data_IF_467648895581
#
_entry.id   IF_467648895581
#
_cell.length_a   1.000
_cell.length_b   1.000
_cell.length_c   1.000
_cell.angle_alpha   90.00
_cell.angle_beta   90.00
_cell.angle_gamma   90.00
#
_symmetry.space_group_name_H-M   'P 1'
#
loop_
_entity.id
_entity.type
_entity.pdbx_description
1 polymer ?
#
# COMPACT_ATOMS: atom_id res chain seq x y z
N UNK A 1 -0.66 -5.18 -11.86
CA UNK A 1 0.09 -5.44 -10.64
C UNK A 1 1.31 -4.59 -10.00
N UNK A 2 0.44 -3.99 -8.88
CA UNK A 2 1.59 -3.00 -7.71
C UNK A 2 3.03 -3.88 -7.73
N UNK A 3 2.80 -5.46 -7.52
CA UNK A 3 4.28 -6.00 -6.96
C UNK A 3 4.90 -6.09 -8.20
N UNK A 4 4.59 -5.93 -9.37
CA UNK A 4 5.46 -6.75 -10.57
C UNK A 4 6.76 -6.79 -10.97
N UNK A 5 7.53 -5.45 -10.29
CA UNK A 5 8.77 -5.58 -10.56
C UNK A 5 9.63 -5.85 -8.83
N UNK A 6 8.51 -6.15 -8.15
CA UNK A 6 9.36 -6.44 -6.30
C UNK A 6 9.27 -8.04 -6.58
N UNK A 7 8.29 -9.16 -6.64
CA UNK A 7 8.24 -10.35 -6.60
C UNK A 7 9.17 -11.21 -6.39
N UNK A 8 9.45 -11.27 -8.07
CA UNK A 8 10.58 -11.87 -8.55
C UNK A 8 11.79 -12.46 -7.98
N UNK A 9 12.29 -10.45 -7.51
CA UNK A 9 13.62 -10.45 -6.77
C UNK A 9 13.62 -10.67 -5.34
N UNK A 10 11.99 -10.56 -4.55
CA UNK A 10 11.86 -11.00 -3.16
C UNK A 10 12.01 -12.40 -3.43
N UNK A 11 11.52 -12.90 -4.41
CA UNK A 11 11.17 -14.40 -4.12
C UNK A 11 12.54 -15.67 -4.15
N UNK A 12 13.74 -14.67 -4.75
CA UNK A 12 14.82 -15.48 -4.84
C UNK A 12 15.29 -16.63 -3.53
N UNK A 13 14.84 -16.18 -2.06
CA UNK A 13 15.22 -17.32 -1.34
C UNK A 13 13.94 -17.48 -0.01
N UNK A 14 13.29 -16.90 -0.21
CA UNK A 14 11.99 -16.79 0.28
C UNK A 14 10.75 -17.13 -0.24
N UNK A 15 9.56 -17.25 0.03
CA UNK A 15 7.80 -17.60 -0.12
C UNK A 15 7.45 -16.00 -0.38
N UNK A 16 6.77 -15.68 -1.15
CA UNK A 16 6.15 -14.37 -1.87
C UNK A 16 4.98 -14.11 -2.58
N UNK A 17 3.98 -13.83 -1.09
CA UNK A 17 2.44 -13.73 -1.88
C UNK A 17 2.23 -12.20 -2.06
N UNK A 18 1.75 -11.87 -3.09
CA UNK A 18 1.16 -10.46 -3.77
C UNK A 18 -0.35 -10.89 -3.60
N UNK A 19 -1.10 -10.02 -2.33
CA UNK A 19 -2.04 -10.12 -2.22
C UNK A 19 -3.21 -9.15 -3.05
N UNK A 20 -4.16 -9.54 -3.50
CA UNK A 20 -4.94 -8.77 -4.20
C UNK A 20 -6.05 -8.72 -2.78
N UNK A 21 -6.26 -7.53 -2.24
CA UNK A 21 -7.24 -6.75 -0.88
C UNK A 21 -8.54 -7.20 -1.43
N UNK A 22 -9.72 -7.58 -0.64
CA UNK A 22 -11.35 -7.30 -0.77
C UNK A 22 -11.39 -5.87 -1.48
N UNK A 23 -12.19 -5.76 -2.78
CA UNK A 23 -12.75 -4.85 -3.15
C UNK A 23 -11.38 -4.41 -4.66
N UNK A 24 -10.34 -5.20 -4.61
CA UNK A 24 -8.76 -4.91 -5.49
C UNK A 24 -9.07 -6.42 -6.13
N UNK A 25 -8.06 -6.49 -7.63
CA UNK A 25 -7.75 -7.06 -8.07
C UNK A 25 -8.56 -8.36 -8.73
N UNK A 26 -8.08 -10.00 -8.02
CA UNK A 26 -8.91 -10.93 -8.43
C UNK A 26 -9.86 -11.21 -6.90
N UNK A 27 -9.39 -10.26 -6.09
CA UNK A 27 -10.38 -10.94 -5.01
C UNK A 27 -11.69 -10.21 -4.93
N UNK A 28 -13.05 -10.63 -3.91
CA UNK A 28 -14.10 -9.86 -3.86
C UNK A 28 -14.05 -8.70 -3.62
N UNK A 29 -15.76 -8.00 -4.67
CA UNK A 29 -16.23 -6.66 -4.63
C UNK A 29 -17.13 -6.97 -4.10
N UNK A 30 -17.75 -7.36 -3.64
CA UNK A 30 -19.43 -7.70 -3.28
C UNK A 30 -18.94 -7.87 -1.42
N UNK A 31 -19.99 -7.24 -0.75
CA UNK A 31 -20.31 -6.66 0.76
C UNK A 31 -18.81 -6.42 1.80
N UNK A 32 -17.85 -5.63 0.59
CA UNK A 32 -16.73 -5.08 1.14
C UNK A 32 -16.80 -3.88 2.13
N UNK A 33 -17.09 -3.72 3.26
CA UNK A 33 -16.91 -2.35 4.10
C UNK A 33 -15.91 -1.67 3.96
N UNK A 34 -14.71 -1.99 3.62
CA UNK A 34 -13.20 -1.10 3.18
C UNK A 34 -12.49 -0.76 4.39
N UNK A 35 -13.23 -1.09 5.59
CA UNK A 35 -12.23 -0.06 7.16
C UNK A 35 -10.65 -1.06 7.05
N UNK A 36 -9.52 -0.65 7.46
CA UNK A 36 -8.46 -1.38 7.46
C UNK A 36 -8.40 -2.79 8.61
N UNK A 37 -9.38 -2.67 9.50
CA UNK A 37 -9.72 -3.97 10.21
C UNK A 37 -10.39 -4.92 9.09
N UNK A 38 -11.12 -4.63 8.42
CA UNK A 38 -11.79 -5.75 7.59
C UNK A 38 -10.54 -6.36 6.28
N UNK A 39 -9.61 -5.03 6.07
CA UNK A 39 -8.71 -5.98 5.20
C UNK A 39 -7.76 -6.40 5.55
N UNK A 40 -7.65 -6.37 7.00
CA UNK A 40 -6.42 -7.19 8.52
C UNK A 40 -6.79 -8.48 8.06
N UNK A 41 -7.74 -8.26 8.85
CA UNK A 41 -8.73 -9.78 8.59
C UNK A 41 -8.89 -10.85 7.62
N UNK A 42 -9.13 -10.01 6.05
CA UNK A 42 -8.43 -10.88 4.91
C UNK A 42 -7.19 -11.55 5.32
N UNK A 43 -5.91 -10.46 5.24
CA UNK A 43 -4.54 -11.23 5.21
C UNK A 43 -4.76 -12.21 6.28
N UNK A 44 -5.35 -12.08 7.63
CA UNK A 44 -5.06 -13.19 8.69
C UNK A 44 -5.71 -14.66 8.11
N UNK A 45 -6.84 -14.33 7.30
CA UNK A 45 -7.56 -15.39 6.68
C UNK A 45 -6.86 -16.37 5.57
N UNK A 46 -6.05 -15.34 4.94
CA UNK A 46 -4.97 -15.84 3.57
C UNK A 46 -4.20 -16.60 4.70
N UNK A 47 -3.32 -16.10 5.77
CA UNK A 47 -2.15 -16.59 6.46
C UNK A 47 -3.11 -17.98 7.03
N UNK A 48 -3.94 -18.13 7.23
CA UNK A 48 -4.39 -19.54 7.92
C UNK A 48 -4.61 -20.77 6.95
N UNK A 49 -5.59 -19.85 6.01
CA UNK A 49 -5.66 -20.74 4.84
C UNK A 49 -4.48 -21.44 4.23
N UNK A 50 -3.73 -20.37 4.00
CA UNK A 50 -1.73 -21.09 3.44
C UNK A 50 -1.52 -21.40 4.37
N UNK A 51 -1.67 -22.20 5.97
CA UNK A 51 -1.08 -22.26 6.90
C UNK A 51 0.45 -21.78 7.69
N UNK A 52 0.37 -20.74 7.16
CA UNK A 52 1.42 -19.70 7.46
C UNK A 52 1.26 -19.25 8.93
N UNK A 53 2.45 -19.60 9.84
CA UNK A 53 2.14 -19.16 11.17
C UNK A 53 2.51 -17.95 11.28
N UNK A 54 3.43 -17.28 10.47
CA UNK A 54 3.88 -15.99 10.70
C UNK A 54 4.58 -15.58 9.47
N UNK A 55 4.29 -14.31 9.25
CA UNK A 55 4.93 -13.48 7.82
C UNK A 55 5.84 -12.40 8.15
N UNK A 56 6.76 -11.75 7.30
CA UNK A 56 7.13 -10.81 6.81
C UNK A 56 6.11 -9.66 6.32
N UNK A 57 5.42 -8.80 6.29
CA UNK A 57 4.39 -7.71 6.18
C UNK A 57 5.09 -6.60 5.53
N UNK A 58 4.81 -7.08 3.78
CA UNK A 58 5.15 -5.72 3.00
C UNK A 58 3.70 -4.86 2.64
N UNK A 59 3.77 -3.55 2.55
CA UNK A 59 2.36 -2.74 2.19
C UNK A 59 2.88 -1.23 1.53
N UNK A 60 2.28 -1.05 0.80
CA UNK A 60 1.87 -0.11 -0.14
C UNK A 60 0.96 0.58 0.11
N UNK A 61 0.83 2.41 0.46
CA UNK A 61 -0.09 2.87 0.64
C UNK A 61 -1.00 1.84 1.76
N UNK A 62 -2.21 2.27 1.83
CA UNK A 62 -3.76 1.45 2.09
C UNK A 62 -3.16 0.34 3.04
N UNK A 63 -2.55 -0.85 1.94
CA UNK A 63 -2.08 -1.78 2.46
C UNK A 63 -1.08 -1.92 3.42
N UNK A 64 0.19 -0.76 4.02
CA UNK A 64 0.19 -0.66 4.91
C UNK A 64 -0.24 -0.43 5.98
N UNK A 65 -1.03 0.79 6.21
CA UNK A 65 -1.92 0.84 7.57
C UNK A 65 -2.63 -0.74 7.85
N UNK A 66 -3.20 -1.60 6.57
CA UNK A 66 -3.09 -3.10 7.02
C UNK A 66 -1.89 -3.56 7.88
N UNK A 67 -1.39 -3.77 7.05
CA UNK A 67 0.24 -4.12 7.85
C UNK A 67 0.59 -3.66 9.37
N UNK A 68 0.35 -2.53 9.80
CA UNK A 68 0.43 -1.50 10.93
C UNK A 68 -0.64 -2.59 11.67
N UNK A 69 -1.99 -2.04 11.36
CA UNK A 69 -3.16 -3.20 12.26
C UNK A 69 -2.85 -4.48 12.73
N UNK A 70 -2.22 -5.84 11.81
CA UNK A 70 -2.37 -6.70 11.73
C UNK A 70 -0.89 -7.11 12.58
N UNK A 71 0.08 -6.26 12.73
CA UNK A 71 0.71 -6.28 13.59
C UNK A 71 1.02 -5.73 15.14
N UNK A 72 -0.33 -4.81 15.23
CA UNK A 72 -0.97 -4.27 16.57
C UNK A 72 -1.43 -5.21 16.98
N UNK A 73 -2.73 -5.82 16.85
CA UNK A 73 -3.65 -6.78 16.97
C UNK A 73 -2.71 -7.99 17.15
N UNK A 74 -2.07 -8.50 16.27
CA UNK A 74 -1.59 -9.97 16.18
C UNK A 74 -0.24 -10.07 15.91
N UNK A 75 0.80 -9.37 17.42
CA UNK A 75 1.99 -9.46 16.81
C UNK A 75 2.73 -10.60 16.87
N UNK A 76 2.25 -11.87 17.61
CA UNK A 76 3.01 -13.36 17.51
C UNK A 76 2.87 -13.71 15.83
N UNK A 77 1.78 -12.93 14.51
CA UNK A 77 2.01 -13.61 13.43
C UNK A 77 2.63 -13.06 12.74
N UNK A 78 3.70 -11.47 12.98
CA UNK A 78 3.77 -10.69 12.11
C UNK A 78 5.40 -10.89 12.40
N UNK A 79 6.45 -10.74 11.52
CA UNK A 79 7.87 -11.04 12.03
C UNK A 79 8.74 -9.54 11.69
N UNK A 80 7.83 -9.15 10.86
CA UNK A 80 8.26 -7.33 10.08
C UNK A 80 7.68 -6.84 9.82
N UNK A 81 7.10 -5.15 9.81
CA UNK A 81 6.78 -4.57 9.21
C UNK A 81 7.14 -3.80 8.04
N UNK A 82 7.21 -3.86 6.25
CA UNK A 82 8.30 -3.12 5.44
C UNK A 82 6.93 -1.93 5.06
N UNK A 83 6.93 -0.46 5.26
CA UNK A 83 5.89 0.39 4.80
C UNK A 83 6.34 0.76 3.50
N UNK A 84 5.35 1.10 2.31
CA UNK A 84 6.01 1.28 1.35
C UNK A 84 5.01 2.57 1.05
N UNK A 85 5.56 3.75 1.06
CA UNK A 85 4.95 5.49 1.11
C UNK A 85 3.42 4.41 1.66
N UNK A 86 3.60 4.49 2.85
CA UNK A 86 2.49 3.88 3.84
C UNK A 86 1.21 4.76 4.22
N UNK A 87 -0.27 4.65 3.75
CA UNK A 87 -1.45 5.29 4.96
C UNK A 87 -0.63 4.95 6.46
N UNK A 88 -1.25 5.03 7.45
CA UNK A 88 -1.48 4.97 8.84
C UNK A 88 0.16 5.40 9.55
N UNK A 89 0.48 6.70 9.34
CA UNK A 89 1.62 7.52 10.01
C UNK A 89 1.23 8.75 9.58
N UNK A 90 0.29 9.07 9.64
CA UNK A 90 -0.10 10.52 9.85
C UNK A 90 -1.55 10.71 9.25
N UNK A 91 -2.38 11.89 9.38
CA UNK A 91 -3.81 12.36 8.90
C UNK A 91 -3.66 12.56 7.24
N UNK A 92 -2.63 13.49 7.11
CA UNK A 92 -2.87 13.83 5.63
C UNK A 92 -2.71 13.22 4.09
N UNK A 93 -3.61 13.05 3.69
CA UNK A 93 -3.96 12.56 2.48
C UNK A 93 -4.35 13.40 1.20
N UNK A 94 -4.13 13.09 0.06
CA UNK A 94 -4.12 13.95 -1.85
C UNK A 94 -5.98 12.97 -1.62
N UNK A 95 -6.86 14.39 -1.21
CA UNK A 95 -8.18 13.73 -1.43
C UNK A 95 -8.23 13.73 -2.96
N UNK A 96 -7.91 14.82 -3.52
CA UNK A 96 -8.20 15.00 -5.15
C UNK A 96 -8.26 13.68 -5.69
N UNK A 97 -7.08 13.08 -5.28
CA UNK A 97 -6.21 12.17 -5.91
C UNK A 97 -7.47 10.62 -5.57
N UNK A 98 -7.92 10.59 -4.25
CA UNK A 98 -8.75 9.74 -3.95
C UNK A 98 -10.20 9.52 -4.72
N UNK A 99 -10.68 11.00 -5.07
CA UNK A 99 -11.83 11.44 -5.67
C UNK A 99 -11.57 11.36 -7.15
N UNK A 100 -10.34 11.44 -7.80
CA UNK A 100 -10.12 11.59 -8.41
C UNK A 100 -10.25 10.08 -9.32
N UNK A 101 -9.38 9.58 -8.98
CA UNK A 101 -9.20 7.63 -9.11
C UNK A 101 -10.92 7.25 -9.21
N UNK A 102 -11.77 7.14 -8.65
CA UNK A 102 -12.97 6.86 -8.09
C UNK A 102 -14.09 7.46 -9.21
N UNK A 103 -13.59 8.90 -9.37
CA UNK A 103 -15.16 9.54 -9.85
C UNK A 103 -14.70 9.04 -11.93
N UNK A 104 -13.01 9.51 -12.32
CA UNK A 104 -13.15 9.16 -13.92
C UNK A 104 -13.21 8.09 -14.50
N UNK A 105 -13.73 7.94 -15.60
CA UNK A 105 -14.16 6.86 -16.26
C UNK A 105 -14.17 6.83 -17.76
N UNK A 106 -13.32 8.08 -17.46
CA UNK A 106 -12.58 7.84 -19.48
C UNK A 106 -10.78 8.29 -18.82
N UNK A 107 -10.39 8.00 -20.22
CA UNK A 107 -9.00 8.16 -20.59
C UNK A 107 -8.49 9.92 -20.07
N UNK A 108 -8.74 11.01 -20.64
CA UNK A 108 -9.12 12.36 -20.48
C UNK A 108 -8.99 12.69 -19.18
N UNK A 109 -9.98 12.02 -18.34
CA UNK A 109 -9.94 12.30 -16.67
C UNK A 109 -9.19 12.01 -15.86
N UNK A 110 -8.80 10.54 -16.03
CA UNK A 110 -7.49 9.54 -15.26
C UNK A 110 -6.89 10.00 -15.53
N UNK A 111 -6.25 10.17 -16.69
CA UNK A 111 -4.74 10.22 -16.57
C UNK A 111 -3.87 11.27 -15.65
N UNK A 112 -4.75 12.80 -15.83
CA UNK A 112 -3.89 13.53 -15.10
C UNK A 112 -3.86 13.04 -13.47
N UNK A 113 -4.71 12.23 -12.86
CA UNK A 113 -5.25 11.13 -11.46
C UNK A 113 -3.64 10.13 -11.39
N UNK A 114 -3.79 9.59 -12.52
CA UNK A 114 -2.84 8.64 -12.44
C UNK A 114 -1.36 9.34 -12.49
N UNK A 115 -1.24 10.16 -13.04
CA UNK A 115 0.22 11.03 -13.09
C UNK A 115 0.59 11.51 -11.76
N UNK A 116 -0.24 11.93 -10.94
CA UNK A 116 -0.23 12.27 -9.08
C UNK A 116 0.51 11.21 -8.55
N UNK A 117 0.66 9.75 -8.91
CA UNK A 117 1.43 9.12 -8.21
C UNK A 117 2.91 8.74 -8.59
N UNK A 118 3.18 9.20 -9.53
CA UNK A 118 4.56 8.92 -10.19
C UNK A 118 5.29 10.61 -9.98
N UNK A 119 6.76 10.54 -10.02
CA UNK A 119 7.65 12.10 -9.87
C UNK A 119 7.95 11.64 -11.44
N UNK A 120 7.74 11.06 -12.27
CA UNK A 120 7.91 11.19 -13.52
C UNK A 120 6.47 10.95 -14.30
N UNK A 121 6.19 11.26 -14.82
CA UNK A 121 4.48 11.77 -15.10
C UNK A 121 4.62 10.85 -16.81
N UNK A 122 5.82 10.78 -17.37
CA UNK A 122 5.84 9.93 -18.30
C UNK A 122 5.75 8.44 -18.42
N UNK A 123 5.81 7.95 -17.15
CA UNK A 123 5.72 6.74 -16.58
C UNK A 123 4.38 6.25 -17.30
N UNK A 124 3.40 7.23 -17.36
CA UNK A 124 1.57 6.37 -16.75
C UNK A 124 1.34 6.35 -18.53
N UNK A 125 1.40 5.40 -19.07
CA UNK A 125 1.32 4.45 -20.34
C UNK A 125 -0.18 4.65 -21.20
N UNK A 126 -0.34 4.28 -22.06
CA UNK A 126 -1.71 4.62 -22.66
C UNK A 126 -2.43 2.96 -22.11
N UNK A 127 -1.82 1.91 -22.23
CA UNK A 127 -2.40 0.47 -21.71
C UNK A 127 -2.50 0.79 -20.06
N UNK A 128 -1.40 1.33 -19.12
CA UNK A 128 -1.88 1.34 -17.92
C UNK A 128 -3.32 1.79 -17.82
N UNK A 129 -3.27 3.24 -18.27
CA UNK A 129 -4.86 3.83 -18.40
C UNK A 129 -6.04 2.84 -18.53
N UNK A 130 -5.86 2.17 -19.76
CA UNK A 130 -6.83 1.43 -20.72
C UNK A 130 -7.06 0.13 -19.57
N UNK A 131 -6.40 -0.43 -18.62
CA UNK A 131 -5.96 -1.40 -18.06
C UNK A 131 -6.77 -1.23 -16.73
N UNK A 132 -6.71 0.24 -16.38
CA UNK A 132 -7.46 0.25 -15.03
C UNK A 132 -8.62 0.82 -14.91
N UNK A 133 -9.31 1.41 -16.28
CA UNK A 133 -10.64 1.68 -17.06
C UNK A 133 -11.11 0.18 -16.91
N UNK A 134 -10.84 -0.41 -17.83
CA UNK A 134 -11.24 -2.26 -17.84
C UNK A 134 -11.93 -2.49 -16.34
N UNK A 135 -10.23 -2.30 -15.41
CA UNK A 135 -10.98 -2.72 -14.31
C UNK A 135 -11.85 -2.76 -13.45
N UNK A 136 -12.23 -0.83 -13.40
CA UNK A 136 -12.96 -0.13 -12.90
C UNK A 136 -14.57 -0.32 -13.58
N UNK A 137 -14.30 -0.69 -14.46
CA UNK A 137 -15.97 -1.60 -15.05
C UNK A 137 -16.12 -2.68 -14.42
N UNK A 138 -15.82 -3.03 -14.09
CA UNK A 138 -16.23 -4.98 -13.56
C UNK A 138 -17.22 -4.49 -12.41
N UNK A 139 -17.84 -5.48 -12.16
CA UNK A 139 -19.37 -5.32 -11.31
C UNK A 139 -18.48 -5.19 -10.35
N UNK A 140 -19.10 -4.44 -9.03
CA UNK A 140 -18.60 -4.20 -7.67
C UNK A 140 -17.94 -3.48 -7.38
N UNK A 141 -16.60 -3.37 -8.30
CA UNK A 141 -15.82 -2.50 -8.04
C UNK A 141 -15.58 -0.98 -7.63
N UNK A 142 -16.59 -0.12 -8.57
CA UNK A 142 -17.04 1.52 -8.23
C UNK A 142 -17.61 1.39 -7.03
N UNK A 143 -18.46 0.35 -5.81
CA UNK A 143 -19.33 0.59 -5.20
C UNK A 143 -17.76 -0.53 -3.78
N UNK A 144 -16.97 -0.70 -4.03
CA UNK A 144 -15.93 -1.78 -2.99
C UNK A 144 -15.13 0.27 -3.17
N UNK A 145 -14.57 0.12 -4.00
CA UNK A 145 -13.94 1.47 -3.83
C UNK A 145 -14.44 2.17 -3.80
N UNK A 146 -15.63 2.87 -3.32
CA UNK A 146 -15.99 3.90 -2.85
C UNK A 146 -16.10 3.70 -1.26
N UNK A 147 -16.53 2.17 -0.86
CA UNK A 147 -17.01 1.59 0.37
C UNK A 147 -15.47 2.01 1.04
N UNK A 148 -14.31 1.89 0.42
CA UNK A 148 -12.95 1.78 0.99
C UNK A 148 -12.54 3.06 1.69
N UNK A 149 -12.88 3.71 0.23
CA UNK A 149 -12.55 5.17 0.09
C UNK A 149 -13.14 6.21 2.11
N UNK A 150 -14.56 5.51 2.01
CA UNK A 150 -15.58 6.27 2.79
C UNK A 150 -15.19 5.47 3.93
N UNK A 151 -14.22 4.31 4.12
CA UNK A 151 -14.04 4.07 5.55
C UNK A 151 -12.45 4.24 5.99
N UNK A 152 -11.91 4.42 4.61
CA UNK A 152 -10.29 4.57 4.73
C UNK A 152 -9.95 5.81 4.75
N UNK A 153 -10.60 6.73 4.58
CA UNK A 153 -10.06 8.18 3.97
C UNK A 153 -11.64 9.23 4.16
N UNK A 154 -12.40 9.27 5.24
CA UNK A 154 -13.18 9.30 5.61
C UNK A 154 -12.40 11.55 5.55
N UNK A 155 -13.77 12.10 5.16
CA UNK A 155 -13.21 13.73 5.17
C UNK A 155 -12.35 14.49 4.52
N UNK A 156 -11.41 13.71 3.50
CA UNK A 156 -10.46 14.05 3.28
C UNK A 156 -9.18 13.46 3.70
N UNK A 157 -8.99 12.93 4.91
CA UNK A 157 -7.94 12.39 5.66
C UNK A 157 -8.05 10.58 6.08
N UNK A 158 -7.07 10.42 6.28
CA UNK A 158 -6.43 9.16 7.17
C UNK A 158 -7.35 8.52 8.19
N UNK A 159 -8.39 8.15 8.44
CA UNK A 159 -9.65 7.89 9.39
C UNK A 159 -8.59 6.98 10.53
N UNK A 160 -7.60 6.21 10.43
CA UNK A 160 -7.03 5.41 11.21
C UNK A 160 -5.40 5.52 11.37
N UNK A 161 -4.59 6.58 12.15
CA UNK A 161 -3.42 6.89 12.52
C UNK A 161 -2.10 5.90 13.42
N UNK A 162 -1.65 5.41 13.31
CA UNK A 162 -0.81 4.43 13.87
C UNK A 162 0.82 5.45 14.61
N UNK A 163 0.99 6.54 13.90
CA UNK A 163 1.66 7.13 14.46
C UNK A 163 2.24 6.87 16.15
N UNK A 164 0.97 7.27 16.69
CA UNK A 164 0.93 7.52 18.40
C UNK A 164 0.92 6.09 19.35
N UNK A 165 0.76 4.57 18.82
CA UNK A 165 1.08 3.80 18.68
C UNK A 165 1.70 2.83 18.18
N UNK A 166 2.53 3.36 17.99
CA UNK A 166 4.26 2.53 16.89
C UNK A 166 4.94 1.69 18.05
N UNK A 167 4.82 2.05 19.43
CA UNK A 167 5.44 1.51 20.70
C UNK A 167 4.36 0.59 20.79
N UNK A 168 3.23 -0.29 20.26
CA UNK A 168 2.48 -1.23 20.80
C UNK A 168 2.96 -2.19 19.75
N UNK A 169 3.49 -1.64 18.84
CA UNK A 169 3.83 -2.68 17.66
C UNK A 169 5.57 -3.14 17.89
N UNK A 170 5.24 -4.49 18.10
CA UNK A 170 6.63 -5.06 18.89
C UNK A 170 7.44 -5.89 18.21
N UNK A 171 7.16 -6.12 17.31
CA UNK A 171 8.09 -6.23 15.59
C UNK A 171 8.66 -5.12 14.95
N UNK A 172 9.79 -4.93 14.36
CA UNK A 172 10.75 -4.40 13.51
C UNK A 172 9.90 -3.77 12.38
N UNK A 173 9.93 -2.03 12.44
CA UNK A 173 9.44 -1.49 11.08
C UNK A 173 10.42 -0.47 10.75
N UNK A 174 10.08 -1.01 9.03
CA UNK A 174 10.86 0.44 7.99
C UNK A 174 10.28 0.66 7.44
N UNK A 175 9.95 1.73 6.87
CA UNK A 175 9.60 2.95 6.14
C UNK A 175 10.63 3.29 4.65
N UNK A 176 9.88 3.13 3.39
CA UNK A 176 10.55 3.37 2.62
C UNK A 176 9.46 4.26 1.79
N UNK A 177 10.08 5.87 1.29
CA UNK A 177 9.25 7.17 0.55
C UNK A 177 10.18 6.95 -0.91
N UNK A 178 9.22 7.76 -1.89
CA UNK A 178 9.49 8.96 -2.29
C UNK A 178 9.61 9.80 -1.84
N UNK A 179 10.73 10.70 -2.27
CA UNK A 179 10.35 12.12 -1.36
C UNK A 179 9.52 13.28 -2.57
N UNK A 180 9.22 12.76 -3.20
CA UNK A 180 8.32 13.44 -4.14
C UNK A 180 6.60 12.90 -4.29
N UNK A 181 6.58 12.16 -3.40
CA UNK A 181 5.22 11.33 -3.50
C UNK A 181 4.24 12.47 -2.94
N UNK A 182 2.97 12.79 -4.07
CA UNK A 182 2.26 13.88 -3.86
C UNK A 182 0.80 13.00 -3.56
N UNK A 183 0.63 12.23 -2.51
CA UNK A 183 -0.41 11.71 -2.28
C UNK A 183 -0.53 10.98 -0.91
N UNK A 184 0.67 10.57 -0.27
CA UNK A 184 0.74 10.60 1.21
C UNK A 184 2.12 11.23 2.07
N UNK A 185 2.27 12.28 2.21
CA UNK A 185 3.63 13.02 2.17
C UNK A 185 4.63 12.43 3.12
N UNK A 186 6.13 12.62 2.09
CA UNK A 186 7.16 11.54 3.13
C UNK A 186 7.39 12.23 4.36
N UNK A 187 6.84 13.03 4.39
CA UNK A 187 7.09 13.52 6.00
C UNK A 187 6.73 12.52 7.32
N UNK A 188 5.44 11.74 6.82
CA UNK A 188 4.75 10.81 7.73
C UNK A 188 5.96 9.90 7.66
N UNK A 189 7.55 9.27 7.00
CA UNK A 189 7.78 8.54 7.14
C UNK A 189 9.14 8.40 8.56
N UNK A 190 9.01 10.07 8.89
CA UNK A 190 9.78 10.68 10.31
C UNK A 190 8.66 9.29 11.38
N UNK A 191 8.32 9.29 11.68
CA UNK A 191 7.20 8.72 12.34
C UNK A 191 8.38 6.92 13.03
N UNK A 192 9.36 6.87 11.78
CA UNK A 192 10.25 5.98 11.88
C UNK A 192 11.39 6.39 12.36
N UNK A 193 12.15 6.08 13.21
CA UNK A 193 13.23 6.54 13.25
C UNK A 193 14.40 5.33 12.46
N UNK A 194 15.45 6.55 12.42
CA UNK A 194 16.43 6.06 11.63
C UNK A 194 17.24 4.71 12.33
N UNK A 195 18.29 3.56 11.81
CA UNK A 195 18.42 3.85 10.25
C UNK A 195 17.51 2.79 9.14
N UNK A 196 16.34 2.65 9.59
CA UNK A 196 14.85 2.19 9.39
C UNK A 196 14.17 2.97 8.61
N UNK A 197 14.28 4.28 8.16
CA UNK A 197 13.85 5.69 7.27
C UNK A 197 14.60 5.38 5.78
N UNK A 198 13.93 5.30 5.38
CA UNK A 198 14.73 5.54 3.43
C UNK A 198 13.45 6.66 2.69
N UNK A 199 14.44 7.91 2.38
CA UNK A 199 13.30 8.62 1.61
C UNK A 199 14.26 8.88 0.20
N UNK A 200 13.89 8.15 -1.00
CA UNK A 200 14.35 8.29 -2.28
C UNK A 200 14.16 9.37 -3.04
N UNK A 201 15.05 9.93 -3.52
CA UNK A 201 15.03 11.15 -4.73
C UNK A 201 14.35 10.91 -5.90
N UNK A 202 13.66 11.57 -6.48
CA UNK A 202 13.17 10.79 -8.40
C UNK A 202 12.09 9.91 -8.07
N UNK A 203 11.38 9.73 -6.92
CA UNK A 203 10.26 8.80 -7.45
C UNK A 203 8.98 9.30 -6.42
N UNK A 204 8.08 9.42 -7.02
CA UNK A 204 6.85 9.62 -5.94
C UNK A 204 5.99 8.42 -5.58
N UNK A 205 4.85 8.28 -5.34
CA UNK A 205 4.08 7.27 -4.69
C UNK A 205 4.08 6.03 -5.10
N UNK A 206 4.68 5.29 -5.70
CA UNK A 206 4.86 4.40 -6.71
C UNK A 206 6.11 4.27 -6.69
N UNK A 207 7.46 4.29 -5.68
CA UNK A 207 8.63 4.34 -5.58
C UNK A 207 9.25 3.17 -6.11
N UNK A 208 8.33 2.18 -5.24
CA UNK A 208 8.78 0.69 -5.56
C UNK A 208 8.88 0.03 -6.96
N UNK A 209 8.01 0.87 -7.72
CA UNK A 209 8.09 0.52 -9.35
C UNK A 209 9.10 1.76 -10.06
N UNK A 210 9.28 2.99 -9.48
CA UNK A 210 10.12 4.15 -9.78
C UNK A 210 12.01 3.70 -9.32
N UNK A 211 11.97 2.83 -7.99
CA UNK A 211 12.98 2.77 -7.77
C UNK A 211 13.30 1.25 -7.25
N UNK A 212 12.49 0.29 -8.59
CA UNK A 212 12.48 -1.10 -7.84
C UNK A 212 13.88 -1.83 -7.38
N UNK A 213 15.02 -1.56 -7.91
CA UNK A 213 16.36 -2.49 -7.42
C UNK A 213 16.41 -1.86 -6.58
N UNK A 214 16.20 -0.96 -5.75
CA UNK A 214 16.96 -0.10 -4.49
C UNK A 214 15.58 -0.38 -3.66
N UNK A 215 14.56 -0.32 -3.62
CA UNK A 215 13.55 -0.67 -2.91
C UNK A 215 13.75 -2.63 -2.65
N UNK A 216 13.82 -3.17 -3.87
CA UNK A 216 14.08 -4.59 -3.46
C UNK A 216 15.30 -4.77 -2.29
N UNK A 217 16.31 -4.34 -2.90
CA UNK A 217 17.63 -4.55 -1.65
C UNK A 217 17.09 -3.67 -0.59
N UNK A 218 16.65 -2.60 -0.25
CA UNK A 218 16.66 -2.16 1.00
C UNK A 218 15.49 -3.47 1.25
N UNK A 219 14.05 -3.44 1.30
CA UNK A 219 13.66 -5.07 1.67
C UNK A 219 14.77 -5.95 2.63
N UNK A 220 15.08 -6.67 1.06
CA UNK A 220 16.09 -7.76 1.42
C UNK A 220 16.99 -7.93 2.24
N UNK A 221 17.33 -6.27 2.73
CA UNK A 221 18.37 -6.36 3.54
C UNK A 221 17.72 -5.79 5.15
N UNK A 222 16.36 -5.54 5.09
CA UNK A 222 16.01 -5.50 6.50
C UNK A 222 15.53 -6.90 6.74
N UNK A 223 14.94 -7.60 6.03
CA UNK A 223 14.41 -9.09 6.26
C UNK A 223 15.38 -9.94 6.83
N UNK A 224 16.87 -9.56 6.67
CA UNK A 224 18.19 -10.75 6.75
C UNK A 224 18.45 -10.06 8.57
N UNK A 225 17.95 -8.64 8.79
CA UNK A 225 18.26 -8.37 10.18
C UNK A 225 17.79 -9.36 11.16
N UNK A 226 18.81 -9.68 12.01
CA UNK A 226 18.08 -10.83 13.05
C UNK A 226 18.15 -9.99 14.28
#
# INVERSE_FOLDING_TARGET
>A
NNWQFNQAALAEDRAVYALDLPGHGGSTKHGVQGGVAELAEAVRDFLNAAGIQRAHLAGHSMGGAVALHLASDEPARVVSVTLVCSAGLGEEINADYIEGFIAADRRKEFKPVLEMLFADPSLVSRDMIEELLKYKRLDGVGQALRAIADATFAGGRQVQVFANDLDRIKVPVQAIWGAEDRIVPSAHATAIPEPHRHVLGGAGHMVHMEKAGEVNRLISDFLTMR
#
